data_IF_250524179003
#
_entry.id   IF_250524179003
#
_cell.length_a   1.000
_cell.length_b   1.000
_cell.length_c   1.000
_cell.angle_alpha   90.00
_cell.angle_beta   90.00
_cell.angle_gamma   90.00
#
_symmetry.space_group_name_H-M   'P 1'
#
loop_
_entity.id
_entity.type
_entity.pdbx_description
1 polymer ?
#
# COMPACT_ATOMS: atom_id res chain seq x y z
N UNK A 1 62.66 8.70 -31.37
CA UNK A 1 62.22 9.38 -30.24
C UNK A 1 61.16 10.15 -31.24
N UNK A 2 59.56 9.00 -30.43
CA UNK A 2 58.22 10.09 -31.16
C UNK A 2 57.17 9.41 -29.82
N UNK A 3 57.09 10.31 -29.17
CA UNK A 3 55.86 9.86 -28.03
C UNK A 3 54.34 10.20 -28.43
N UNK A 4 53.78 9.57 -28.83
CA UNK A 4 52.53 9.75 -28.84
C UNK A 4 51.54 9.54 -27.64
N UNK A 5 50.97 11.07 -26.84
CA UNK A 5 50.20 11.06 -25.95
C UNK A 5 48.60 10.54 -26.13
N UNK A 6 47.96 9.28 -25.98
CA UNK A 6 46.87 9.56 -26.01
C UNK A 6 46.11 9.66 -24.33
N UNK A 7 45.21 10.68 -24.98
CA UNK A 7 44.29 11.53 -23.91
C UNK A 7 43.00 10.71 -23.60
N UNK A 8 42.88 10.05 -23.04
CA UNK A 8 41.59 9.64 -22.49
C UNK A 8 40.46 10.42 -21.85
N UNK A 9 39.58 10.82 -22.90
CA UNK A 9 38.26 11.52 -22.12
C UNK A 9 37.49 10.45 -21.82
N UNK A 10 37.20 10.81 -20.17
CA UNK A 10 36.54 9.93 -19.22
C UNK A 10 35.21 10.48 -19.48
N UNK A 11 34.34 10.06 -19.90
CA UNK A 11 32.93 10.70 -19.68
C UNK A 11 31.90 10.15 -18.66
N UNK A 12 31.89 10.70 -17.64
CA UNK A 12 31.14 10.38 -16.33
C UNK A 12 29.46 10.74 -16.87
N UNK A 13 28.89 9.46 -17.25
CA UNK A 13 27.74 9.72 -17.39
C UNK A 13 26.80 9.54 -16.09
N UNK A 14 26.58 10.30 -15.41
CA UNK A 14 25.42 10.82 -14.50
C UNK A 14 24.24 10.24 -14.67
N UNK A 15 23.74 9.39 -15.15
CA UNK A 15 22.59 8.50 -14.99
C UNK A 15 21.70 9.06 -13.40
N UNK A 16 20.90 10.39 -13.80
CA UNK A 16 19.69 10.48 -12.54
C UNK A 16 18.74 9.79 -12.59
N UNK A 17 19.16 9.46 -11.42
CA UNK A 17 17.82 8.20 -10.78
C UNK A 17 16.69 9.28 -10.11
N UNK A 18 16.12 9.31 -10.45
CA UNK A 18 14.60 9.96 -11.06
C UNK A 18 14.04 9.51 -9.89
N UNK A 19 14.33 9.82 -8.41
CA UNK A 19 13.85 9.50 -7.26
C UNK A 19 12.23 10.08 -7.70
N UNK A 20 11.25 9.13 -8.17
CA UNK A 20 9.79 9.24 -7.44
C UNK A 20 9.22 9.70 -6.51
N UNK A 21 8.39 11.04 -6.04
CA UNK A 21 8.33 11.62 -5.09
C UNK A 21 7.81 10.40 -4.34
N UNK A 22 8.04 10.02 -3.15
CA UNK A 22 7.70 9.45 -1.39
C UNK A 22 6.75 9.85 -1.74
N UNK A 23 5.32 9.23 -2.14
CA UNK A 23 3.98 9.58 -1.25
C UNK A 23 4.13 9.40 0.20
N UNK A 24 4.21 10.53 1.37
CA UNK A 24 4.36 10.60 2.65
C UNK A 24 3.98 9.18 3.10
N UNK A 25 4.21 8.48 3.69
CA UNK A 25 3.16 7.38 4.14
C UNK A 25 2.70 7.10 5.45
N UNK A 26 1.35 6.87 6.22
CA UNK A 26 1.11 7.67 7.11
C UNK A 26 1.68 6.72 8.38
N UNK A 27 2.45 6.89 8.88
CA UNK A 27 3.51 6.22 10.04
C UNK A 27 3.17 6.65 11.21
N UNK A 28 3.06 5.36 12.14
CA UNK A 28 2.70 5.57 13.69
C UNK A 28 3.00 3.92 14.21
N UNK A 29 3.23 3.82 15.49
CA UNK A 29 4.01 2.20 16.05
C UNK A 29 4.73 1.77 15.02
N UNK A 30 5.78 1.88 14.11
CA UNK A 30 6.33 1.68 12.92
C UNK A 30 5.43 1.16 11.64
N UNK A 31 4.45 1.18 11.75
CA UNK A 31 3.18 0.91 10.69
C UNK A 31 3.18 1.59 9.48
N UNK A 32 2.74 1.76 8.53
CA UNK A 32 2.17 2.20 7.38
C UNK A 32 0.67 2.17 7.38
N UNK A 33 -0.22 3.29 7.27
CA UNK A 33 -1.10 3.43 7.39
C UNK A 33 -1.40 4.02 6.31
N UNK A 34 -2.90 3.01 5.14
CA UNK A 34 -3.87 3.92 4.61
C UNK A 34 -5.39 4.04 5.76
N UNK A 35 -5.83 4.96 5.57
CA UNK A 35 -7.23 5.04 6.27
C UNK A 35 -7.81 5.59 5.18
N UNK A 36 -9.41 4.66 5.38
CA UNK A 36 -10.01 4.84 4.41
C UNK A 36 -11.18 6.35 5.03
N UNK A 37 -12.33 6.36 3.85
CA UNK A 37 -13.93 6.65 4.63
C UNK A 37 -14.61 6.18 5.39
N UNK A 38 -15.15 6.98 6.63
CA UNK A 38 -15.74 5.88 7.17
C UNK A 38 -16.96 5.83 7.24
N UNK A 39 -17.14 6.41 5.97
CA UNK A 39 -18.87 6.52 5.28
C UNK A 39 -19.36 6.22 3.66
N UNK A 40 -18.19 5.33 3.50
CA UNK A 40 -18.56 4.90 1.57
C UNK A 40 -18.34 3.33 1.71
N UNK A 41 -18.60 2.29 2.51
CA UNK A 41 -18.89 1.19 2.41
C UNK A 41 -20.41 1.09 2.46
N UNK A 42 -20.81 0.19 1.40
CA UNK A 42 -22.29 0.19 1.32
C UNK A 42 -22.66 -1.25 1.70
N UNK A 43 -23.89 -1.23 2.49
CA UNK A 43 -24.80 -2.53 2.96
C UNK A 43 -25.96 -2.39 2.21
N UNK A 44 -26.49 -3.02 1.37
CA UNK A 44 -27.76 -2.89 1.01
C UNK A 44 -28.53 -1.57 0.15
N UNK A 45 -29.18 -0.81 0.71
CA UNK A 45 -29.49 0.43 0.23
C UNK A 45 -28.82 1.45 1.50
N UNK A 46 -27.87 1.13 2.14
CA UNK A 46 -27.54 2.21 3.29
C UNK A 46 -25.71 2.51 2.97
N UNK A 47 -24.98 3.69 3.08
CA UNK A 47 -23.80 4.00 2.73
C UNK A 47 -23.87 4.50 3.66
N UNK A 48 -22.30 3.72 4.62
CA UNK A 48 -21.76 4.20 5.79
C UNK A 48 -22.24 2.95 7.15
N UNK A 49 -20.76 3.12 7.47
CA UNK A 49 -20.98 2.33 9.18
C UNK A 49 -21.54 0.40 9.00
N UNK A 50 -22.29 0.47 7.48
CA UNK A 50 -22.56 -1.64 7.47
C UNK A 50 -21.42 -2.54 7.52
N UNK A 51 -21.71 -3.48 7.52
CA UNK A 51 -20.55 -4.83 7.31
C UNK A 51 -19.95 -4.53 6.12
N UNK A 52 -19.71 -4.08 4.95
CA UNK A 52 -19.14 -3.88 4.18
C UNK A 52 -17.77 -2.45 4.63
N UNK A 53 -17.88 -1.64 5.43
CA UNK A 53 -17.48 -0.36 5.51
C UNK A 53 -15.93 -0.80 6.06
N UNK A 54 -14.78 -0.54 5.43
CA UNK A 54 -13.39 -0.40 5.40
C UNK A 54 -12.55 0.56 6.28
N UNK A 55 -12.00 0.22 7.53
CA UNK A 55 -11.76 1.80 8.32
C UNK A 55 -10.08 2.16 7.59
N UNK A 56 -9.37 0.80 7.71
CA UNK A 56 -7.94 1.04 7.59
C UNK A 56 -7.22 -0.32 6.95
N UNK A 57 -6.04 0.21 6.32
CA UNK A 57 -5.58 -1.08 5.98
C UNK A 57 -3.78 -0.66 6.23
N UNK A 58 -2.82 -1.48 7.30
CA UNK A 58 -1.52 -0.94 7.67
C UNK A 58 -0.75 -1.76 7.89
N UNK A 59 0.64 -2.05 7.44
CA UNK A 59 1.57 -2.37 6.55
C UNK A 59 2.71 -2.34 7.62
N UNK A 60 3.26 -3.38 7.91
CA UNK A 60 5.18 -3.64 8.73
C UNK A 60 5.19 -3.97 7.86
N UNK A 61 7.03 -4.05 7.84
CA UNK A 61 7.65 -5.00 7.50
C UNK A 61 9.19 -5.47 8.36
N UNK A 62 9.70 -6.56 7.88
CA UNK A 62 11.07 -6.55 9.03
C UNK A 62 12.02 -7.04 7.74
N UNK A 63 13.18 -7.38 7.92
CA UNK A 63 14.17 -8.06 6.72
C UNK A 63 13.42 -8.77 5.82
N UNK A 64 13.01 -9.99 7.04
CA UNK A 64 12.38 -11.17 6.24
C UNK A 64 11.03 -10.97 6.13
N UNK A 65 9.90 -10.36 7.00
CA UNK A 65 8.67 -10.69 6.68
C UNK A 65 8.20 -9.23 6.39
N UNK A 66 6.79 -9.22 6.04
CA UNK A 66 5.63 -8.27 6.28
C UNK A 66 4.38 -8.88 6.70
N UNK A 67 4.13 -7.68 7.80
CA UNK A 67 3.22 -8.08 8.51
C UNK A 67 1.56 -7.32 8.14
N UNK A 68 0.55 -7.63 7.56
CA UNK A 68 -0.40 -6.67 7.53
C UNK A 68 -1.80 -7.11 8.24
N UNK A 69 -2.69 -5.83 8.45
CA UNK A 69 -3.23 -5.63 9.10
C UNK A 69 -4.35 -4.92 8.51
N UNK A 70 -5.73 -5.58 8.35
CA UNK A 70 -7.24 -4.74 8.27
C UNK A 70 -7.96 -4.57 8.67
N UNK A 71 -8.50 -3.08 8.93
CA UNK A 71 -9.71 -2.76 10.20
C UNK A 71 -10.99 -2.41 9.37
N UNK A 72 -12.03 -3.05 9.61
CA UNK A 72 -13.55 -3.30 9.10
C UNK A 72 -14.47 -3.29 9.38
N UNK A 73 -15.92 -3.45 9.06
CA UNK A 73 -16.81 -4.35 9.94
C UNK A 73 -17.03 -5.84 9.61
N UNK A 74 -16.36 -5.97 8.20
CA UNK A 74 -16.93 -7.42 7.38
C UNK A 74 -15.94 -8.23 8.57
N UNK A 75 -16.93 -9.59 8.48
CA UNK A 75 -16.08 -10.76 9.47
C UNK A 75 -14.83 -11.30 8.17
N UNK A 76 -13.98 -12.46 8.57
CA UNK A 76 -13.19 -13.24 7.57
C UNK A 76 -13.98 -13.97 7.65
N UNK A 77 -15.25 -14.24 7.93
CA UNK A 77 -16.11 -15.47 6.92
C UNK A 77 -17.19 -15.18 6.41
N UNK A 78 -16.92 -13.88 5.90
CA UNK A 78 -17.73 -12.96 5.32
C UNK A 78 -18.92 -12.41 5.61
N UNK A 79 -20.12 -11.66 4.85
CA UNK A 79 -21.85 -11.55 5.19
C UNK A 79 -22.55 -12.19 4.81
N UNK A 80 -22.92 -13.16 5.12
CA UNK A 80 -24.42 -14.00 4.71
C UNK A 80 -25.31 -13.46 3.62
N UNK A 81 -25.08 -14.13 2.62
CA UNK A 81 -26.28 -13.31 1.15
C UNK A 81 -26.65 -14.90 0.57
N UNK A 82 -27.49 -15.53 0.47
CA UNK A 82 -28.08 -16.86 0.03
C UNK A 82 -28.22 -16.54 -1.70
N UNK A 83 -27.60 -15.23 -2.07
CA UNK A 83 -27.71 -15.16 -3.50
C UNK A 83 -26.23 -14.90 -4.25
N UNK A 84 -24.96 -14.81 -3.26
CA UNK A 84 -24.07 -14.93 -3.57
C UNK A 84 -23.70 -16.50 -3.79
N UNK A 85 -22.45 -16.46 -4.88
CA UNK A 85 -21.87 -17.72 -5.59
C UNK A 85 -22.03 -18.98 -4.52
N UNK A 86 -20.86 -18.37 -2.95
CA UNK A 86 -20.73 -19.84 -2.26
C UNK A 86 -21.68 -19.03 -0.73
N UNK A 87 -23.27 -18.11 -1.18
CA UNK A 87 -23.76 -17.87 0.11
C UNK A 87 -23.51 -16.83 1.28
N UNK A 88 -22.47 -16.53 0.73
CA UNK A 88 -21.49 -15.13 1.44
C UNK A 88 -20.88 -14.46 0.48
N UNK A 89 -20.81 -13.15 0.61
CA UNK A 89 -19.68 -12.49 -0.27
C UNK A 89 -18.75 -12.17 1.07
N UNK A 90 -17.33 -12.21 0.32
CA UNK A 90 -16.07 -12.00 1.38
C UNK A 90 -15.15 -11.07 0.98
N UNK A 91 -13.88 -10.95 1.57
CA UNK A 91 -13.14 -10.19 0.93
C UNK A 91 -12.55 -10.63 -0.42
N UNK A 92 -12.45 -10.02 -1.34
CA UNK A 92 -11.15 -10.37 -1.99
C UNK A 92 -10.04 -10.13 -2.04
N UNK A 93 -8.96 -10.87 -2.58
CA UNK A 93 -7.78 -10.89 -2.52
C UNK A 93 -7.08 -9.77 -2.49
N UNK A 94 -5.60 -9.65 -1.36
CA UNK A 94 -4.80 -8.05 -1.08
C UNK A 94 -3.98 -8.41 -2.66
N UNK A 95 -4.05 -7.31 -3.31
CA UNK A 95 -2.49 -7.89 -4.37
C UNK A 95 -1.80 -6.77 -4.15
N UNK A 96 -0.35 -6.91 -4.83
CA UNK A 96 0.22 -6.20 -4.74
C UNK A 96 0.93 -6.01 -5.95
N UNK A 97 1.37 -4.68 -6.46
CA UNK A 97 1.50 -4.78 -7.94
C UNK A 97 2.84 -3.45 -7.44
N UNK A 98 4.31 -3.84 -7.88
CA UNK A 98 5.38 -3.32 -7.81
C UNK A 98 5.46 -3.27 -9.61
N UNK A 99 4.99 -2.99 -10.49
CA UNK A 99 5.37 -2.94 -11.69
C UNK A 99 5.97 -0.94 -12.47
N UNK A 100 4.73 -0.51 -11.25
CA UNK A 100 4.69 1.05 -11.15
C UNK A 100 3.37 1.38 -12.96
N UNK A 101 3.10 0.14 -13.41
CA UNK A 101 1.79 0.38 -14.08
C UNK A 101 0.22 -0.04 -13.32
N UNK A 102 -0.66 0.72 -14.17
CA UNK A 102 -2.02 0.91 -13.50
C UNK A 102 -2.37 -0.95 -13.35
N UNK A 103 -3.43 -1.01 -12.42
CA UNK A 103 -3.98 -2.28 -12.21
C UNK A 103 -4.59 -3.34 -13.12
N UNK A 104 -4.58 -2.79 -14.79
CA UNK A 104 -5.38 -3.03 -15.16
C UNK A 104 -4.22 -3.96 -16.51
N UNK A 105 -2.91 -2.81 -16.45
CA UNK A 105 -2.16 -3.20 -17.61
C UNK A 105 -0.70 -4.71 -16.52
N UNK A 106 -0.91 -4.29 -15.41
CA UNK A 106 -0.28 -5.19 -14.42
C UNK A 106 -0.85 -6.92 -14.47
N UNK A 107 -1.99 -6.59 -14.28
CA UNK A 107 -2.91 -7.48 -14.36
C UNK A 107 -3.03 -8.31 -15.74
N UNK A 108 -2.59 -7.68 -17.19
CA UNK A 108 -2.58 -8.20 -17.96
C UNK A 108 -1.05 -9.13 -18.41
N UNK A 109 -0.10 -8.16 -17.93
CA UNK A 109 1.06 -8.57 -18.10
C UNK A 109 1.37 -10.10 -17.26
N UNK A 110 0.39 -10.11 -16.14
CA UNK A 110 0.65 -10.97 -15.00
C UNK A 110 1.74 -10.77 -14.10
N UNK A 111 2.07 -9.50 -13.79
CA UNK A 111 2.95 -9.26 -13.19
C UNK A 111 2.74 -8.37 -11.65
N UNK A 112 1.26 -8.68 -11.05
CA UNK A 112 0.66 -8.94 -9.81
C UNK A 112 1.20 -10.12 -8.94
N UNK A 113 1.75 -9.40 -7.29
CA UNK A 113 1.54 -10.95 -6.41
C UNK A 113 0.19 -10.13 -5.63
N UNK A 114 -0.51 -11.46 -5.03
CA UNK A 114 -1.20 -11.45 -3.86
C UNK A 114 -1.27 -12.66 -3.21
N UNK A 115 -2.55 -11.94 -2.09
CA UNK A 115 -2.51 -12.70 -0.78
C UNK A 115 -3.58 -12.88 -1.05
N UNK A 116 -4.28 -14.04 -0.82
CA UNK A 116 -5.19 -14.90 -0.79
C UNK A 116 -5.52 -15.08 0.71
N UNK A 117 -5.99 -14.53 1.78
CA UNK A 117 -6.12 -14.14 3.20
C UNK A 117 -7.75 -15.44 3.60
N UNK A 118 -8.57 -14.69 2.92
CA UNK A 118 -9.92 -15.05 2.86
C UNK A 118 -10.35 -16.52 2.19
N UNK A 119 -10.39 -17.55 3.00
CA UNK A 119 -10.36 -19.20 2.32
C UNK A 119 -12.13 -19.09 1.89
N UNK A 120 -13.11 -17.99 2.46
CA UNK A 120 -14.36 -18.47 1.60
C UNK A 120 -14.37 -17.48 0.67
N UNK A 121 -13.64 -16.86 -0.08
CA UNK A 121 -13.63 -16.24 -1.20
C UNK A 121 -13.91 -16.81 -2.54
N UNK A 122 -14.23 -16.43 -3.70
CA UNK A 122 -14.20 -16.66 -4.98
C UNK A 122 -12.82 -16.70 -5.39
N UNK A 123 -12.05 -16.55 -4.74
CA UNK A 123 -10.44 -16.99 -5.26
C UNK A 123 -10.36 -18.03 -6.79
N UNK A 124 -9.89 -18.42 -7.63
CA UNK A 124 -9.44 -19.27 -8.84
C UNK A 124 -8.24 -20.49 -8.31
N UNK A 125 -7.37 -19.64 -7.31
CA UNK A 125 -7.19 -20.78 -6.45
C UNK A 125 -7.15 -21.63 -5.23
N UNK A 126 -6.65 -22.72 -4.74
CA UNK A 126 -7.49 -23.31 -3.65
C UNK A 126 -7.12 -23.31 -2.42
N UNK A 127 -6.36 -22.66 -1.99
CA UNK A 127 -5.31 -22.50 -0.55
C UNK A 127 -5.33 -20.90 -0.94
N UNK A 128 -4.93 -20.64 1.44
CA UNK A 128 -5.09 -19.73 1.34
C UNK A 128 -3.31 -19.63 1.27
N UNK A 129 -2.69 -17.80 1.55
CA UNK A 129 -1.16 -18.29 0.90
C UNK A 129 -0.27 -16.80 -0.02
N UNK A 130 0.46 -17.00 -0.19
CA UNK A 130 1.55 -15.74 -1.21
C UNK A 130 1.33 -16.52 -2.27
N UNK A 131 0.84 -15.82 -3.66
CA UNK A 131 0.40 -15.65 -4.93
C UNK A 131 1.84 -14.65 -5.83
N UNK A 132 2.61 -15.41 -6.67
CA UNK A 132 2.99 -14.84 -8.04
C UNK A 132 2.85 -15.15 -9.22
N UNK A 133 2.91 -14.50 -9.82
CA UNK A 133 2.45 -14.20 -11.31
C UNK A 133 0.83 -14.11 -11.95
N UNK A 134 0.32 -13.31 -10.89
CA UNK A 134 -0.85 -13.31 -10.57
C UNK A 134 -1.55 -12.67 -12.16
N UNK A 135 -2.62 -13.35 -12.23
CA UNK A 135 -3.97 -12.58 -12.80
C UNK A 135 -5.26 -12.72 -11.58
N UNK A 136 -5.57 -11.28 -11.78
CA UNK A 136 -6.83 -11.09 -11.38
C UNK A 136 -8.21 -11.11 -11.86
N UNK A 137 -9.47 -11.26 -11.40
CA UNK A 137 -10.60 -11.60 -12.52
C UNK A 137 -11.56 -10.70 -11.20
N UNK A 138 -12.46 -10.30 -12.38
CA UNK A 138 -13.82 -10.01 -11.19
C UNK A 138 -14.83 -10.88 -11.09
N UNK A 139 -14.71 -10.56 -9.18
CA UNK A 139 -16.27 -12.03 -8.90
C UNK A 139 -17.63 -11.01 -8.82
N UNK A 140 -17.54 -9.46 -9.14
CA UNK A 140 -18.70 -8.63 -8.60
C UNK A 140 -19.90 -8.73 -9.23
N UNK A 141 -19.96 -9.41 -10.60
CA UNK A 141 -21.32 -10.13 -11.14
C UNK A 141 -21.88 -11.45 -10.20
N UNK A 142 -21.01 -12.16 -9.99
CA UNK A 142 -21.20 -13.34 -8.77
C UNK A 142 -22.19 -12.89 -7.68
N UNK A 143 -21.34 -11.94 -7.25
CA UNK A 143 -21.13 -11.27 -5.64
C UNK A 143 -22.48 -10.01 -5.96
N UNK A 144 -23.23 -10.16 -6.76
CA UNK A 144 -24.43 -8.93 -6.85
C UNK A 144 -23.84 -7.60 -6.75
N UNK A 145 -22.19 -7.33 -6.74
CA UNK A 145 -21.33 -6.32 -6.72
C UNK A 145 -21.78 -5.22 -7.35
N UNK A 146 -21.22 -4.17 -7.56
CA UNK A 146 -20.81 -3.21 -8.09
C UNK A 146 -20.52 -3.21 -9.69
N UNK A 147 -20.58 -2.96 -10.80
CA UNK A 147 -20.83 -3.15 -12.41
C UNK A 147 -19.12 -2.44 -12.41
N UNK A 148 -18.59 -1.35 -11.24
CA UNK A 148 -17.51 -0.52 -12.07
C UNK A 148 -17.32 0.47 -10.71
N UNK A 149 -16.17 0.74 -10.58
CA UNK A 149 -16.05 1.53 -9.55
C UNK A 149 -16.89 3.05 -9.50
N UNK A 150 -16.95 3.73 -10.83
CA UNK A 150 -17.74 4.36 -11.03
C UNK A 150 -18.98 4.99 -10.49
N UNK A 151 -20.16 3.44 -10.47
CA UNK A 151 -21.30 3.12 -10.05
C UNK A 151 -20.78 2.90 -8.91
N UNK A 152 -20.14 2.55 -7.79
CA UNK A 152 -19.95 2.59 -6.14
C UNK A 152 -19.93 3.82 -5.93
N UNK A 153 -19.26 4.65 -6.69
CA UNK A 153 -18.39 6.41 -6.23
C UNK A 153 -20.13 7.09 -6.35
N UNK A 154 -20.67 6.86 -7.48
CA UNK A 154 -21.83 7.47 -7.93
C UNK A 154 -23.00 7.12 -6.53
N UNK A 155 -23.10 5.79 -6.11
CA UNK A 155 -24.07 5.56 -5.22
C UNK A 155 -23.77 6.47 -3.66
N UNK A 156 -22.40 6.14 -3.34
CA UNK A 156 -21.59 6.93 -2.25
C UNK A 156 -22.10 7.93 -2.08
N UNK A 157 -21.71 8.44 -2.62
CA UNK A 157 -22.09 10.31 -3.45
C UNK A 157 -23.44 10.58 -2.95
N UNK A 158 -24.51 9.77 -3.84
CA UNK A 158 -25.85 10.32 -3.84
C UNK A 158 -26.43 9.44 -2.37
N UNK A 159 -25.81 8.58 -1.38
CA UNK A 159 -25.77 8.28 0.20
C UNK A 159 -25.74 9.29 0.96
N UNK A 160 -25.08 10.48 0.42
CA UNK A 160 -24.07 11.20 1.28
C UNK A 160 -22.89 10.91 2.22
N UNK A 161 -22.10 9.89 1.51
CA UNK A 161 -20.97 9.63 1.81
C UNK A 161 -19.95 9.74 0.85
N UNK A 162 -18.49 9.83 1.36
CA UNK A 162 -17.50 10.22 0.24
C UNK A 162 -16.78 9.48 0.32
N UNK A 163 -16.49 8.58 -1.46
CA UNK A 163 -15.93 8.12 -1.58
C UNK A 163 -14.30 7.44 -1.51
N UNK A 164 -13.96 7.14 -0.66
CA UNK A 164 -11.79 6.73 -1.07
C UNK A 164 -11.89 5.51 -1.59
N UNK A 165 -9.91 5.50 -1.03
CA UNK A 165 -9.63 4.26 -1.45
C UNK A 165 -8.01 4.10 -1.02
N UNK A 166 -8.57 5.01 0.74
CA UNK A 166 -7.16 4.75 1.58
C UNK A 166 -6.11 5.81 0.89
N UNK A 167 -4.76 5.46 0.46
CA UNK A 167 -4.26 6.28 -0.21
C UNK A 167 -4.27 6.84 -1.53
N UNK A 168 -5.21 5.88 -2.25
CA UNK A 168 -5.45 6.79 -3.73
C UNK A 168 -6.90 7.35 -3.79
N UNK A 169 -6.65 8.42 -4.86
CA UNK A 169 -8.10 8.95 -5.04
C UNK A 169 -9.24 8.19 -4.97
N UNK A 170 -10.52 8.24 -4.92
CA UNK A 170 -11.45 6.88 -5.58
C UNK A 170 -11.64 7.14 -6.88
N UNK A 171 -11.16 7.97 -7.54
CA UNK A 171 -11.43 8.39 -9.22
C UNK A 171 -9.94 8.03 -9.51
N UNK A 172 -9.27 7.40 -8.80
CA UNK A 172 -7.72 7.31 -9.16
C UNK A 172 -7.26 6.58 -10.71
N UNK A 173 -6.67 6.91 -11.44
CA UNK A 173 -6.70 6.21 -13.02
C UNK A 173 -5.47 4.64 -12.83
N UNK A 174 -5.04 4.57 -11.63
CA UNK A 174 -4.60 2.99 -11.20
C UNK A 174 -5.59 1.79 -11.45
N UNK A 175 -6.86 2.51 -11.31
CA UNK A 175 -8.24 1.36 -11.38
C UNK A 175 -8.97 1.76 -12.21
N UNK A 176 -9.62 0.89 -12.96
CA UNK A 176 -10.38 1.13 -14.25
C UNK A 176 -11.71 1.60 -13.79
N UNK A 177 -12.12 2.11 -13.95
CA UNK A 177 -13.61 3.21 -13.46
C UNK A 177 -14.59 3.00 -14.11
N UNK A 178 -14.59 2.81 -15.17
CA UNK A 178 -16.01 2.14 -15.92
C UNK A 178 -15.96 1.04 -16.83
N UNK A 179 -17.17 0.40 -17.47
CA UNK A 179 -17.08 -0.77 -18.08
C UNK A 179 -18.10 -1.63 -17.63
N UNK A 180 -17.84 -2.88 -18.21
CA UNK A 180 -18.61 -3.96 -17.10
C UNK A 180 -17.90 -4.69 -16.73
N UNK A 181 -18.28 -5.26 -15.42
CA UNK A 181 -17.51 -6.03 -14.15
C UNK A 181 -15.82 -6.37 -14.01
N UNK A 182 -15.53 -4.58 -14.00
CA UNK A 182 -13.82 -4.38 -14.13
C UNK A 182 -13.63 -3.60 -13.11
N UNK A 183 -13.97 -4.29 -12.11
CA UNK A 183 -13.46 -4.09 -10.87
C UNK A 183 -12.62 -5.65 -9.94
N UNK A 184 -11.61 -5.56 -10.53
CA UNK A 184 -10.38 -7.06 -10.44
C UNK A 184 -9.74 -6.94 -9.00
N UNK A 185 -10.89 -8.17 -8.38
CA UNK A 185 -11.29 -8.11 -6.97
C UNK A 185 -10.59 -9.67 -5.99
N UNK A 186 -10.47 -10.80 -7.28
CA UNK A 186 -10.35 -12.42 -7.05
C UNK A 186 -8.95 -12.61 -7.62
N UNK A 187 -7.96 -13.40 -7.32
CA UNK A 187 -6.92 -14.30 -8.10
C UNK A 187 -8.14 -14.75 -9.09
N UNK A 188 -7.71 -14.72 -9.95
CA UNK A 188 -8.08 -15.91 -11.65
C UNK A 188 -6.46 -17.23 -11.19
N UNK A 189 -5.71 -16.56 -11.60
CA UNK A 189 -4.70 -17.89 -11.61
C UNK A 189 -3.19 -17.11 -11.07
N UNK A 190 -2.55 -17.96 -10.79
CA UNK A 190 -1.27 -17.98 -10.12
C UNK A 190 -0.56 -19.13 -9.23
N UNK A 191 0.85 -18.72 -9.12
CA UNK A 191 1.36 -19.53 -8.42
C UNK A 191 2.08 -19.53 -7.06
N UNK A 192 1.72 -20.04 -6.28
CA UNK A 192 2.01 -20.30 -4.79
C UNK A 192 3.04 -20.47 -4.50
N UNK A 193 3.79 -19.07 -3.78
CA UNK A 193 5.68 -19.04 -3.36
C UNK A 193 5.56 -19.17 -2.04
N UNK A 194 4.72 -18.91 -1.19
CA UNK A 194 4.73 -19.02 0.78
C UNK A 194 3.39 -18.96 0.79
N UNK A 195 3.40 -19.77 2.55
CA UNK A 195 1.91 -19.35 3.26
C UNK A 195 1.81 -17.85 3.95
N UNK A 196 0.61 -17.95 4.57
CA UNK A 196 0.62 -16.88 5.74
C UNK A 196 0.52 -17.22 7.55
N UNK A 197 0.76 -16.69 7.91
CA UNK A 197 0.77 -17.07 9.31
C UNK A 197 -0.33 -16.08 10.26
N UNK A 198 -1.66 -16.27 10.50
CA UNK A 198 -2.38 -15.38 11.27
C UNK A 198 -2.71 -15.00 12.70
N UNK A 199 -2.84 -13.49 12.66
CA UNK A 199 -2.05 -13.17 13.82
C UNK A 199 -3.45 -12.84 14.80
N UNK A 200 -3.03 -12.53 16.23
CA UNK A 200 -4.16 -12.28 16.77
C UNK A 200 -4.20 -10.88 17.47
N UNK A 201 -5.32 -10.29 17.88
CA UNK A 201 -5.70 -9.17 17.90
C UNK A 201 -4.33 -8.71 18.75
N UNK A 202 -4.10 -9.24 19.82
CA UNK A 202 -3.26 -9.13 21.06
C UNK A 202 -1.67 -9.17 20.47
N UNK A 203 -1.22 -9.99 19.08
CA UNK A 203 -0.31 -10.00 18.56
C UNK A 203 0.47 -8.64 18.32
N UNK A 204 -0.75 -8.08 17.21
CA UNK A 204 -0.73 -7.16 16.86
C UNK A 204 -0.57 -5.80 17.14
N UNK A 205 -1.62 -5.64 18.46
CA UNK A 205 -1.51 -4.57 19.70
C UNK A 205 0.12 -4.63 20.21
N UNK A 206 0.81 -6.17 20.20
CA UNK A 206 2.14 -5.67 21.08
C UNK A 206 3.43 -5.35 20.15
N UNK A 207 2.89 -5.79 18.60
CA UNK A 207 3.66 -4.96 17.29
C UNK A 207 4.01 -3.72 17.27
N UNK A 208 2.61 -2.70 18.28
CA UNK A 208 2.19 -1.33 18.08
C UNK A 208 1.33 -1.09 16.73
N UNK A 209 0.63 -1.80 16.41
CA UNK A 209 -0.41 -1.83 15.49
C UNK A 209 -1.71 -0.67 16.55
N UNK A 210 -2.51 0.97 16.09
CA UNK A 210 -3.11 1.07 16.74
C UNK A 210 -4.05 2.38 15.28
N UNK A 211 -4.83 1.40 15.44
CA UNK A 211 -5.74 2.10 14.12
C UNK A 211 -6.70 3.25 14.63
N UNK A 212 -6.97 2.98 16.49
CA UNK A 212 -7.77 4.04 17.17
C UNK A 212 -7.23 5.33 17.10
N UNK A 213 -5.19 5.64 16.98
CA UNK A 213 -5.01 6.78 16.84
C UNK A 213 -5.95 7.33 15.44
N UNK A 214 -6.14 7.12 14.68
CA UNK A 214 -6.98 7.21 13.18
C UNK A 214 -8.32 7.58 13.60
N UNK A 215 -9.03 7.37 14.22
CA UNK A 215 -10.53 6.60 14.44
C UNK A 215 -11.26 5.95 13.98
N UNK A 216 -9.94 5.24 13.60
CA UNK A 216 -10.37 3.61 12.07
C UNK A 216 -10.54 2.36 13.12
N UNK A 217 -11.78 2.47 13.95
CA UNK A 217 -11.94 1.27 14.56
C UNK A 217 -13.51 0.76 14.24
N UNK A 218 -13.32 -0.37 13.50
CA UNK A 218 -14.38 -1.46 13.01
C UNK A 218 -14.65 -2.11 14.01
N UNK A 219 -15.18 -3.30 13.57
CA UNK A 219 -15.56 -4.19 14.77
C UNK A 219 -15.06 -5.31 14.48
N UNK A 220 -14.12 -5.51 13.34
CA UNK A 220 -13.05 -6.80 12.97
C UNK A 220 -11.62 -5.80 12.83
N UNK A 221 -10.16 -6.79 13.57
CA UNK A 221 -9.43 -6.60 12.86
C UNK A 221 -8.65 -7.67 12.46
N UNK A 222 -8.52 -8.26 11.74
CA UNK A 222 -7.67 -9.22 10.62
C UNK A 222 -6.24 -8.89 10.54
N UNK A 223 -5.30 -9.98 10.63
CA UNK A 223 -3.77 -9.89 10.99
C UNK A 223 -2.94 -11.20 10.76
N UNK A 224 -2.54 -11.16 9.61
CA UNK A 224 -1.28 -11.90 8.64
C UNK A 224 -0.02 -11.49 8.68
N UNK A 225 0.89 -12.43 8.49
CA UNK A 225 2.35 -12.40 7.95
C UNK A 225 2.55 -13.29 6.95
N UNK A 226 3.39 -12.92 5.88
CA UNK A 226 4.41 -13.78 5.14
C UNK A 226 5.62 -13.51 4.75
N UNK A 227 6.37 -14.62 4.38
CA UNK A 227 8.34 -14.39 3.91
C UNK A 227 7.69 -13.44 3.05
N UNK A 228 8.91 -12.24 2.98
CA UNK A 228 9.16 -11.38 1.64
C UNK A 228 10.00 -12.18 0.39
N UNK A 229 10.36 -13.47 0.79
CA UNK A 229 11.71 -13.61 -0.01
C UNK A 229 10.84 -14.26 -1.54
N UNK A 230 9.47 -14.15 -1.48
CA UNK A 230 8.49 -14.94 -2.31
C UNK A 230 7.90 -13.50 -3.01
N UNK A 231 8.56 -12.31 -2.35
CA UNK A 231 8.28 -10.78 -3.14
C UNK A 231 9.01 -9.66 -3.49
N UNK A 232 8.76 -9.51 -4.41
CA UNK A 232 9.83 -8.12 -5.08
C UNK A 232 10.03 -7.05 -4.14
N UNK A 233 11.41 -6.59 -4.47
CA UNK A 233 11.93 -5.68 -3.15
C UNK A 233 11.16 -4.05 -4.45
N UNK A 234 11.16 -2.63 -3.25
CA UNK A 234 10.34 -1.81 -4.00
C UNK A 234 8.98 -1.07 -3.52
N UNK A 235 9.05 -0.43 -4.75
CA UNK A 235 7.89 0.64 -4.33
C UNK A 235 6.71 -0.63 -4.86
N UNK A 236 5.60 -0.51 -4.14
CA UNK A 236 3.84 -0.90 -4.39
C UNK A 236 2.89 -0.29 -4.00
N UNK A 237 2.12 -0.78 -5.23
CA UNK A 237 0.99 -0.21 -4.34
C UNK A 237 -0.06 -1.49 -4.14
N UNK A 238 -0.63 -1.42 -2.99
CA UNK A 238 -0.99 -2.73 -2.53
C UNK A 238 -2.93 -2.31 -2.20
N UNK A 239 -3.84 -3.25 -2.90
CA UNK A 239 -4.80 -3.00 -2.65
C UNK A 239 -5.88 -4.24 -2.85
N UNK A 240 -6.86 -4.72 -2.30
CA UNK A 240 -8.34 -4.94 -1.98
C UNK A 240 -9.55 -4.39 -1.98
N UNK A 241 -10.34 -5.15 -2.80
CA UNK A 241 -11.77 -4.63 -2.71
C UNK A 241 -12.85 -6.00 -1.75
N UNK A 242 -13.73 -5.60 -1.58
CA UNK A 242 -15.02 -6.70 -0.88
C UNK A 242 -15.33 -7.55 -2.25
N UNK A 243 -15.89 -8.79 -2.50
CA UNK A 243 -16.08 -9.25 -3.27
C UNK A 243 -17.10 -8.51 -4.43
N UNK A 244 -18.44 -7.92 -3.49
CA UNK A 244 -19.25 -7.23 -4.40
C UNK A 244 -18.94 -5.61 -4.66
N UNK A 245 -17.26 -5.28 -4.52
CA UNK A 245 -16.39 -4.23 -4.67
C UNK A 245 -17.69 -2.77 -3.86
N UNK A 246 -18.01 -3.26 -2.69
CA UNK A 246 -19.47 -2.24 -2.06
C UNK A 246 -18.17 -1.88 -1.09
N UNK A 247 -16.71 -1.74 -0.94
CA UNK A 247 -15.57 -0.75 -0.35
C UNK A 247 -14.41 -1.35 -0.76
N UNK A 248 -13.50 -0.83 -0.62
CA UNK A 248 -12.34 -1.45 -0.78
C UNK A 248 -11.04 -0.22 -0.49
N UNK A 249 -9.71 -0.45 -0.71
CA UNK A 249 -9.03 0.22 -0.01
C UNK A 249 -7.40 0.14 -0.61
N UNK A 250 -6.72 1.01 -0.67
CA UNK A 250 -5.25 0.92 -1.50
C UNK A 250 -4.31 1.55 -0.77
N UNK A 251 -2.99 1.06 -0.24
CA UNK A 251 -1.78 1.70 0.26
C UNK A 251 -1.01 2.07 -0.74
N UNK A 252 -0.32 2.85 -0.12
CA UNK A 252 1.18 3.26 -1.37
C UNK A 252 2.09 2.48 0.31
N UNK A 253 3.14 1.88 -0.54
CA UNK A 253 4.24 0.94 0.57
C UNK A 253 5.16 0.97 0.04
N UNK A 254 6.76 0.72 0.29
CA UNK A 254 8.13 0.17 -0.01
C UNK A 254 8.01 -1.54 0.47
N UNK A 255 8.99 -1.88 0.12
CA UNK A 255 9.68 -3.40 0.59
C UNK A 255 11.41 -3.32 0.52
N UNK A 256 11.99 -2.81 1.73
CA UNK A 256 13.51 -2.95 1.83
C UNK A 256 13.95 -4.23 1.32
N UNK A 257 14.93 -4.14 0.01
CA UNK A 257 15.80 -5.06 -0.16
C UNK A 257 16.29 -6.05 0.91
N UNK A 258 16.08 -7.11 1.38
CA UNK A 258 17.13 -7.95 2.14
C UNK A 258 18.18 -7.40 2.73
N UNK A 259 18.47 -7.07 3.86
CA UNK A 259 19.92 -6.75 4.03
C UNK A 259 21.07 -7.69 3.70
N UNK A 260 21.85 -7.94 2.97
CA UNK A 260 22.81 -8.99 2.69
C UNK A 260 23.42 -8.94 4.35
N UNK A 261 23.63 -10.02 4.73
CA UNK A 261 24.28 -9.84 6.37
C UNK A 261 25.61 -9.59 6.33
N UNK A 262 25.98 -9.57 5.55
CA UNK A 262 27.77 -9.03 5.00
C UNK A 262 27.99 -7.32 4.66
N UNK A 263 26.84 -7.04 4.57
CA UNK A 263 26.81 -5.31 4.38
C UNK A 263 26.78 -4.93 5.47
N UNK A 264 27.52 -3.61 6.10
CA UNK A 264 27.10 -3.22 7.11
C UNK A 264 26.10 -2.34 7.61
N UNK A 265 25.48 -2.11 8.31
CA UNK A 265 23.86 -1.08 8.19
C UNK A 265 24.84 0.38 7.81
N UNK A 266 24.69 0.88 6.58
CA UNK A 266 24.64 2.41 6.55
C UNK A 266 23.77 2.89 7.47
N UNK A 267 24.88 4.16 8.36
CA UNK A 267 23.90 4.98 9.00
C UNK A 267 22.74 5.48 8.07
N UNK A 268 21.79 5.81 8.40
CA UNK A 268 20.39 6.39 8.32
C UNK A 268 20.62 7.89 8.94
N UNK A 269 20.39 8.81 7.63
CA UNK A 269 20.56 10.31 8.29
C UNK A 269 19.72 10.69 9.15
N UNK A 270 19.57 10.35 9.89
CA UNK A 270 19.84 11.16 11.24
C UNK A 270 20.35 11.62 11.73
N UNK A 271 20.46 13.23 11.78
CA UNK A 271 20.89 14.33 12.74
C UNK A 271 22.60 14.20 11.70
N UNK A 272 22.31 14.52 10.41
CA UNK A 272 23.58 15.74 10.00
C UNK A 272 23.10 17.52 10.24
N UNK A 273 21.69 17.94 10.19
CA UNK A 273 21.19 18.87 10.17
C UNK A 273 21.80 19.64 11.41
N UNK A 274 22.54 19.27 12.52
CA UNK A 274 22.66 19.86 13.53
C UNK A 274 24.40 20.16 13.43
N UNK A 275 24.97 20.29 12.51
CA UNK A 275 26.97 20.59 12.52
C UNK A 275 27.14 21.74 12.02
N UNK A 276 26.10 22.74 11.88
CA UNK A 276 26.11 23.78 10.75
C UNK A 276 25.72 25.29 11.11
N UNK A 277 25.67 24.89 12.54
CA UNK A 277 24.93 26.63 13.56
C UNK A 277 26.29 26.64 13.99
N UNK A 278 27.27 26.44 14.39
CA UNK A 278 28.57 26.74 15.45
C UNK A 278 29.36 27.19 14.71
N UNK A 279 29.77 28.16 13.49
CA UNK A 279 31.14 28.36 13.04
C UNK A 279 30.27 30.46 12.95
N UNK A 280 29.27 30.70 13.17
CA UNK A 280 29.11 32.06 12.69
C UNK A 280 29.47 33.29 13.86
N UNK A 281 29.10 33.23 14.60
CA UNK A 281 28.69 34.36 15.92
C UNK A 281 30.02 34.66 16.40
N UNK A 282 31.06 34.39 16.40
CA UNK A 282 32.55 34.84 17.32
C UNK A 282 33.51 35.85 16.49
N UNK A 283 32.93 36.49 15.48
CA UNK A 283 33.58 37.03 14.63
C UNK A 283 33.18 38.93 14.60
N UNK A 284 32.20 39.33 15.43
CA UNK A 284 31.84 40.67 15.26
C UNK A 284 31.91 41.22 16.53
N UNK A 285 33.44 41.61 16.76
CA UNK A 285 33.94 42.37 17.67
C UNK A 285 34.99 42.74 17.35
N UNK A 286 35.39 44.24 17.38
CA UNK A 286 36.81 45.15 16.97
C UNK A 286 37.33 45.20 15.61
N UNK A 287 36.64 45.80 14.67
CA UNK A 287 37.36 46.77 13.91
C UNK A 287 36.97 48.25 13.63
N UNK A 288 36.18 48.97 14.43
CA UNK A 288 35.63 50.00 14.18
C UNK A 288 36.83 50.89 14.69
N UNK A 289 38.27 51.22 13.85
CA UNK A 289 38.71 52.95 13.99
C UNK A 289 39.60 52.57 12.53
N UNK A 290 39.20 53.53 11.49
CA UNK A 290 39.74 54.60 10.75
C UNK A 290 38.56 55.82 10.55
N UNK A 291 39.37 56.97 11.35
CA UNK A 291 39.29 58.09 10.66
C UNK A 291 39.57 59.48 11.46
N UNK A 292 40.54 59.42 11.57
CA UNK A 292 41.10 60.72 11.94
C UNK A 292 43.07 61.32 11.28
N UNK A 293 42.88 61.92 10.59
CA UNK A 293 43.68 62.79 9.04
C UNK A 293 43.62 62.17 8.23
N UNK A 294 43.73 62.98 7.01
CA UNK A 294 44.28 64.62 6.36
C UNK A 294 43.64 64.17 5.15
N UNK A 295 43.00 65.44 4.19
CA UNK A 295 42.95 66.51 4.03
C UNK A 295 41.47 67.57 3.48
#
# INVERSE_FOLDING_TARGET
MHWLFSTAVLLITSAGLQQEPAAAATLNGGWNYAIDSFNDGVTGINVGGGEFEFYGIAIKETSDKAYVAINSNLSLAGYADPWADRGNVNYGDLFFNFSGQNFNTANTNRSLFAIRFAAGNDSGVATTGVYSNVAAKSVTSTNLGFRNLNLYNTRVVAGGGTPSMGDLAADDPYFQQTGDWTVLNSIAVGTKVGEIDFLTPETLKVMGLDFAHFNATGSQTIGFSFDKSGMPSGSYIANFFAECANDGIAIKGSFQPGVDPNVEPVPEPSTVLGTLVGFGVAGLARAKRKNQRQN
#
